data_IF_638517508598
#
_entry.id   IF_638517508598
#
_cell.length_a   1.000
_cell.length_b   1.000
_cell.length_c   1.000
_cell.angle_alpha   90.00
_cell.angle_beta   90.00
_cell.angle_gamma   90.00
#
_symmetry.space_group_name_H-M   'P 1'
#
loop_
_entity.id
_entity.type
_entity.pdbx_description
1 polymer ?
#
# COMPACT_ATOMS: atom_id res chain seq x y z
N UNK A 1 3.34 -4.24 11.92
CA UNK A 1 2.65 -4.89 11.11
C UNK A 1 2.91 -4.28 9.56
N UNK A 2 2.61 -5.22 8.85
CA UNK A 2 3.50 -5.43 7.23
C UNK A 2 1.72 -5.53 6.60
N UNK A 3 2.18 -4.79 5.29
CA UNK A 3 0.77 -4.42 3.95
C UNK A 3 0.21 -5.70 3.99
N UNK A 4 0.68 -6.74 3.89
CA UNK A 4 -0.02 -7.88 3.53
C UNK A 4 -0.98 -8.72 4.81
N UNK A 5 -0.78 -8.06 6.28
CA UNK A 5 -1.98 -8.13 7.22
C UNK A 5 -3.09 -7.15 7.47
N UNK A 6 -3.18 -6.29 6.26
CA UNK A 6 -4.49 -5.34 5.94
C UNK A 6 -5.49 -5.94 4.78
N UNK A 7 -6.43 -5.26 5.06
CA UNK A 7 -8.00 -6.03 4.22
C UNK A 7 -7.96 -4.79 3.28
N UNK A 8 -8.07 -5.38 2.27
CA UNK A 8 -8.71 -4.47 0.96
C UNK A 8 -9.92 -3.87 1.56
N UNK A 9 -9.18 -2.08 0.85
CA UNK A 9 -10.02 -0.79 1.37
C UNK A 9 -9.26 -0.03 2.70
N UNK A 10 -8.65 -1.16 3.41
CA UNK A 10 -7.93 -0.85 4.12
C UNK A 10 -6.64 0.77 4.10
N UNK A 11 -6.63 2.06 4.88
CA UNK A 11 -5.63 2.87 4.49
C UNK A 11 -4.72 2.80 5.31
N UNK A 12 -3.66 3.45 4.91
CA UNK A 12 -2.49 3.21 6.08
C UNK A 12 -1.52 4.09 5.32
N UNK A 13 -0.15 4.33 6.10
CA UNK A 13 1.27 5.33 5.60
C UNK A 13 2.10 4.71 6.19
N UNK A 14 3.01 4.70 5.25
CA UNK A 14 4.73 3.94 5.37
C UNK A 14 5.47 5.20 5.86
N UNK A 15 7.04 4.64 6.40
CA UNK A 15 7.86 5.39 6.68
C UNK A 15 8.16 6.56 5.48
N UNK A 16 8.67 5.54 4.56
CA UNK A 16 8.88 6.17 3.35
C UNK A 16 8.17 6.91 2.46
N UNK A 17 7.01 6.87 2.80
CA UNK A 17 6.00 7.97 2.04
C UNK A 17 4.38 8.24 3.12
N UNK A 18 5.44 8.86 3.67
CA UNK A 18 4.61 9.45 4.84
C UNK A 18 3.71 10.33 5.06
N UNK A 19 3.97 11.54 3.69
CA UNK A 19 2.84 12.20 3.51
C UNK A 19 1.68 11.84 2.56
N UNK A 20 1.55 10.60 1.61
CA UNK A 20 1.02 9.72 1.56
C UNK A 20 0.13 8.84 1.99
N UNK A 21 -1.06 8.79 1.63
CA UNK A 21 -1.94 7.95 1.88
C UNK A 21 -2.50 6.62 1.09
N UNK A 22 -2.33 5.32 1.80
CA UNK A 22 -2.20 4.32 0.24
C UNK A 22 -3.69 3.51 0.74
N UNK A 23 -4.22 2.84 -0.15
CA UNK A 23 -5.36 2.48 0.18
C UNK A 23 -4.81 0.98 -0.29
N UNK A 24 -5.59 -0.21 0.05
CA UNK A 24 -5.50 -1.67 -0.17
C UNK A 24 -6.63 -1.96 -1.30
N UNK A 25 -5.68 -2.40 -2.62
CA UNK A 25 -6.88 -2.50 -3.88
C UNK A 25 -7.08 -4.15 -3.89
N UNK A 26 -5.67 -4.88 -3.64
CA UNK A 26 -6.02 -6.51 -3.47
C UNK A 26 -5.11 -7.08 -2.71
N UNK A 27 -5.58 -8.32 -2.83
CA UNK A 27 -4.85 -9.24 -2.00
C UNK A 27 -3.10 -9.28 -2.94
N UNK A 28 -2.84 -10.54 -1.62
CA UNK A 28 -1.22 -10.43 -2.57
C UNK A 28 -1.06 -11.30 -3.69
N UNK A 29 -0.33 -10.20 -4.30
CA UNK A 29 -0.35 -11.30 -6.02
C UNK A 29 0.87 -11.88 -6.68
N UNK A 30 0.93 -12.85 -7.06
CA UNK A 30 2.52 -13.50 -7.75
C UNK A 30 2.47 -13.23 -9.00
N UNK A 31 3.53 -12.20 -9.48
CA UNK A 31 3.29 -11.70 -11.18
C UNK A 31 5.06 -11.98 -11.56
N UNK A 32 4.95 -13.12 -12.40
CA UNK A 32 6.86 -13.25 -12.58
C UNK A 32 7.39 -13.14 -11.63
N UNK A 33 7.18 -14.58 -10.36
CA UNK A 33 7.83 -14.91 -9.08
C UNK A 33 8.16 -13.83 -8.05
N UNK A 34 7.38 -12.33 -8.67
CA UNK A 34 7.13 -11.39 -7.61
C UNK A 34 6.25 -10.90 -6.91
N UNK A 35 5.56 -10.95 -5.72
CA UNK A 35 4.97 -10.66 -4.80
C UNK A 35 4.71 -9.08 -4.75
N UNK A 36 3.25 -9.18 -4.85
CA UNK A 36 2.80 -7.49 -4.78
C UNK A 36 1.57 -7.28 -4.54
N UNK A 37 1.16 -6.29 -3.75
CA UNK A 37 -0.07 -6.06 -3.37
C UNK A 37 -0.67 -4.53 -4.19
N UNK A 38 -1.53 -4.25 -4.87
CA UNK A 38 -2.13 -3.05 -5.42
C UNK A 38 -2.55 -2.21 -4.52
N UNK A 39 -1.77 -1.10 -4.38
CA UNK A 39 -2.96 0.11 -3.77
C UNK A 39 -3.07 1.44 -4.13
N UNK A 40 -3.71 1.81 -4.18
CA UNK A 40 -4.05 3.27 -4.32
C UNK A 40 -3.52 3.94 -3.59
N UNK A 41 -2.59 5.32 -4.49
CA UNK A 41 -1.68 6.17 -4.09
C UNK A 41 -2.43 7.25 -3.49
N UNK A 42 -2.97 8.45 -2.93
CA UNK A 42 -2.88 10.13 -3.06
C UNK A 42 -2.30 10.54 -2.43
N UNK A 43 -0.97 11.00 -2.82
CA UNK A 43 -0.01 12.57 -2.15
C UNK A 43 -0.73 13.55 -1.98
N UNK A 44 0.09 14.04 -1.11
CA UNK A 44 -0.60 15.47 -0.40
C UNK A 44 -1.18 16.71 -1.38
N UNK A 45 -0.26 16.50 -2.30
CA UNK A 45 -1.04 17.25 -3.16
C UNK A 45 -2.36 17.34 -4.19
N UNK A 46 -2.98 15.62 -3.90
CA UNK A 46 -4.15 15.72 -4.43
C UNK A 46 -4.15 14.51 -5.27
N UNK A 47 -2.48 14.59 -6.21
CA UNK A 47 -2.51 13.46 -7.05
C UNK A 47 -3.08 11.83 -6.56
N UNK A 48 -3.79 11.22 -7.62
CA UNK A 48 -3.63 9.89 -7.07
C UNK A 48 -3.13 8.82 -8.24
N UNK A 49 -2.73 8.23 -7.76
CA UNK A 49 -1.93 6.74 -8.90
C UNK A 49 -2.03 5.51 -8.35
N UNK A 50 -1.94 4.41 -8.94
CA UNK A 50 -2.49 2.95 -8.39
C UNK A 50 -0.83 2.60 -8.63
N UNK A 51 -0.51 1.95 -7.72
CA UNK A 51 1.69 1.33 -7.26
C UNK A 51 1.18 -0.18 -6.83
N UNK A 52 2.32 -1.13 -7.49
CA UNK A 52 2.24 -2.47 -6.71
C UNK A 52 3.36 -2.35 -5.66
N UNK A 53 3.13 -2.73 -4.60
CA UNK A 53 3.97 -2.60 -3.20
C UNK A 53 4.56 -3.95 -2.57
N UNK A 54 5.92 -3.85 -2.34
CA UNK A 54 5.96 -5.19 -1.26
C UNK A 54 4.80 -6.00 -0.31
N UNK A 55 4.22 -6.59 -0.39
CA UNK A 55 3.54 -7.37 0.77
C UNK A 55 4.29 -7.23 2.23
N UNK A 56 5.61 -6.81 2.11
CA UNK A 56 6.19 -6.85 3.70
C UNK A 56 7.08 -5.55 3.89
N UNK A 57 6.57 -4.46 3.56
CA UNK A 57 6.51 -3.44 3.81
C UNK A 57 5.68 -2.54 4.95
N UNK A 58 6.57 -2.56 6.31
CA UNK A 58 6.14 -2.20 7.20
C UNK A 58 4.95 -0.77 7.28
N UNK A 59 4.01 -0.77 7.89
CA UNK A 59 2.77 0.08 8.32
C UNK A 59 3.53 0.70 9.43
N UNK A 60 3.38 2.22 8.90
CA UNK A 60 3.73 3.26 10.37
C UNK A 60 2.08 3.33 10.76
N UNK A 61 1.41 3.57 10.03
CA UNK A 61 0.14 4.25 10.64
C UNK A 61 -0.70 3.54 9.85
N UNK A 62 -2.08 2.76 10.72
CA UNK A 62 -2.82 2.71 10.40
C UNK A 62 -4.19 3.17 10.19
N UNK A 63 -5.28 4.06 9.33
CA UNK A 63 -5.71 4.79 9.28
C UNK A 63 -6.91 4.74 8.98
#
# INVERSE_FOLDING_TARGET
>A
MEIKDLSIGNKFQTKGGKDAVYTVLSSIRNIDNVEGILCLVQQSNGDTYDVELSPYIKVLNLL
#
